data_IF_926399466229
#
_entry.id   IF_926399466229
#
_cell.length_a   1.000
_cell.length_b   1.000
_cell.length_c   1.000
_cell.angle_alpha   90.00
_cell.angle_beta   90.00
_cell.angle_gamma   90.00
#
_symmetry.space_group_name_H-M   'P 1'
#
loop_
_entity.id
_entity.type
_entity.pdbx_description
1 polymer ?
#
# COMPACT_ATOMS: atom_id res chain seq x y z
N UNK A 1 -54.37 -4.64 -51.54
CA UNK A 1 -52.89 -5.58 -51.02
C UNK A 1 -52.85 -4.54 -50.03
N UNK A 2 -52.90 -4.89 -48.54
CA UNK A 2 -52.86 -4.08 -47.62
C UNK A 2 -51.81 -5.11 -46.74
N UNK A 3 -50.60 -3.96 -46.69
CA UNK A 3 -49.41 -4.55 -46.00
C UNK A 3 -49.82 -4.71 -44.36
N UNK A 4 -49.72 -5.93 -43.77
CA UNK A 4 -49.59 -6.03 -42.59
C UNK A 4 -48.32 -5.24 -41.79
N UNK A 5 -49.32 -4.89 -41.58
CA UNK A 5 -48.00 -3.73 -40.38
C UNK A 5 -47.95 -5.31 -39.17
N UNK A 6 -46.83 -5.16 -39.07
CA UNK A 6 -46.08 -5.88 -37.62
C UNK A 6 -46.43 -4.38 -36.58
N UNK A 7 -47.32 -4.76 -35.89
CA UNK A 7 -47.87 -3.86 -34.77
C UNK A 7 -46.33 -3.87 -33.76
N UNK A 8 -45.72 -2.54 -33.69
CA UNK A 8 -44.93 -2.55 -32.71
C UNK A 8 -45.01 -2.35 -31.08
N UNK A 9 -44.28 -2.58 -30.19
CA UNK A 9 -44.87 -3.23 -28.84
C UNK A 9 -44.88 -1.74 -28.33
N UNK A 10 -46.06 -1.76 -27.80
CA UNK A 10 -46.62 -0.79 -27.09
C UNK A 10 -48.42 0.28 -28.10
N UNK A 11 -48.34 -0.57 -29.42
CA UNK A 11 -48.97 -0.13 -30.08
C UNK A 11 -50.76 -1.27 -29.33
N UNK A 12 -52.10 -0.07 -29.34
CA UNK A 12 -53.11 -1.09 -28.60
C UNK A 12 -53.50 -2.16 -29.09
N UNK A 13 -53.25 -3.12 -30.08
CA UNK A 13 -53.29 -3.63 -30.73
C UNK A 13 -51.97 -5.23 -30.61
N UNK A 14 -50.89 -4.76 -30.03
CA UNK A 14 -50.36 -5.69 -29.53
C UNK A 14 -50.13 -7.15 -29.09
N UNK A 15 -50.08 -8.27 -29.67
CA UNK A 15 -50.33 -9.12 -28.82
C UNK A 15 -49.02 -9.45 -27.92
N UNK A 16 -48.11 -8.67 -27.70
CA UNK A 16 -47.09 -8.74 -26.73
C UNK A 16 -47.50 -7.97 -25.52
N UNK A 17 -47.29 -8.15 -24.29
CA UNK A 17 -47.69 -7.45 -23.27
C UNK A 17 -46.65 -6.51 -23.01
N UNK A 18 -47.48 -4.96 -23.17
CA UNK A 18 -46.35 -4.30 -22.61
C UNK A 18 -45.61 -4.44 -21.07
N UNK A 19 -44.47 -3.94 -20.80
CA UNK A 19 -44.41 -4.32 -19.39
C UNK A 19 -44.99 -3.86 -18.29
N UNK A 20 -45.41 -4.39 -17.34
CA UNK A 20 -46.47 -3.91 -16.26
C UNK A 20 -45.56 -3.89 -15.18
N UNK A 21 -46.62 -3.37 -13.81
CA UNK A 21 -45.83 -3.28 -12.46
C UNK A 21 -45.49 -4.61 -11.72
N UNK A 22 -45.89 -5.68 -12.58
CA UNK A 22 -45.41 -7.12 -11.81
C UNK A 22 -44.62 -7.75 -12.78
N UNK A 23 -44.80 -7.44 -13.94
CA UNK A 23 -43.37 -7.86 -14.38
C UNK A 23 -43.12 -6.84 -15.58
N UNK A 24 -41.50 -6.12 -14.84
CA UNK A 24 -40.52 -5.39 -15.68
C UNK A 24 -39.96 -5.71 -16.78
N UNK A 25 -39.69 -7.08 -16.75
CA UNK A 25 -38.86 -7.18 -18.10
C UNK A 25 -39.09 -7.03 -19.17
N UNK A 26 -38.50 -6.25 -20.50
CA UNK A 26 -38.53 -6.74 -21.17
C UNK A 26 -37.98 -7.75 -22.11
N UNK A 27 -38.91 -8.10 -23.21
CA UNK A 27 -38.21 -9.47 -24.25
C UNK A 27 -37.13 -8.85 -25.35
N UNK A 28 -36.72 -7.63 -25.57
CA UNK A 28 -36.27 -6.74 -26.43
C UNK A 28 -35.02 -6.45 -26.11
N UNK A 29 -33.69 -7.12 -26.49
CA UNK A 29 -32.49 -6.75 -25.95
C UNK A 29 -32.17 -5.00 -26.08
N UNK A 30 -32.92 -3.94 -26.73
CA UNK A 30 -32.27 -2.78 -26.99
C UNK A 30 -33.39 -2.07 -25.89
N UNK A 31 -34.54 -2.74 -25.59
CA UNK A 31 -35.54 -2.11 -24.87
C UNK A 31 -34.86 -1.42 -23.19
N UNK A 32 -34.95 -0.65 -22.34
CA UNK A 32 -34.95 -0.11 -20.67
C UNK A 32 -35.74 -1.66 -20.22
N UNK A 33 -35.20 -2.09 -19.22
CA UNK A 33 -35.49 -3.36 -17.70
C UNK A 33 -35.32 -4.48 -18.50
N UNK A 34 -34.76 -4.53 -20.13
CA UNK A 34 -34.38 -5.89 -20.97
C UNK A 34 -33.04 -6.41 -19.70
N UNK A 35 -33.43 -7.64 -19.08
CA UNK A 35 -32.27 -8.22 -18.84
C UNK A 35 -32.18 -9.59 -19.61
N UNK A 36 -30.45 -10.05 -19.71
CA UNK A 36 -30.11 -11.44 -20.70
C UNK A 36 -31.18 -12.56 -20.14
N UNK A 37 -31.88 -13.79 -20.45
CA UNK A 37 -32.06 -14.79 -19.81
C UNK A 37 -31.03 -15.85 -19.61
N UNK A 38 -30.58 -15.98 -18.67
CA UNK A 38 -29.71 -17.19 -17.70
C UNK A 38 -29.49 -18.28 -19.20
N UNK A 39 -28.74 -19.09 -19.40
CA UNK A 39 -28.38 -20.25 -20.34
C UNK A 39 -29.41 -21.31 -19.98
N UNK A 40 -29.61 -22.36 -20.76
CA UNK A 40 -30.61 -23.57 -20.44
C UNK A 40 -30.01 -24.33 -19.42
N UNK A 41 -29.93 -24.91 -18.49
CA UNK A 41 -29.59 -25.93 -17.62
C UNK A 41 -28.93 -26.72 -17.77
N UNK A 42 -29.40 -27.16 -19.27
CA UNK A 42 -28.48 -28.64 -19.74
C UNK A 42 -26.93 -27.86 -20.75
N UNK A 43 -27.37 -26.52 -20.68
CA UNK A 43 -25.62 -25.80 -21.30
C UNK A 43 -24.98 -25.15 -20.57
N UNK A 44 -25.74 -24.87 -18.75
CA UNK A 44 -24.71 -23.54 -18.06
C UNK A 44 -23.78 -24.27 -17.47
N UNK A 45 -22.80 -23.51 -16.93
CA UNK A 45 -21.58 -23.90 -16.89
C UNK A 45 -21.60 -23.39 -14.97
N UNK A 46 -21.51 -24.37 -14.07
CA UNK A 46 -21.10 -24.18 -12.88
C UNK A 46 -19.71 -23.47 -12.44
N UNK A 47 -19.87 -22.95 -11.38
CA UNK A 47 -18.26 -22.20 -11.09
C UNK A 47 -17.61 -23.46 -10.33
N UNK A 48 -16.20 -23.29 -11.24
CA UNK A 48 -15.33 -24.48 -10.46
C UNK A 48 -14.40 -24.17 -10.37
N UNK A 49 -13.38 -24.92 -9.79
CA UNK A 49 -12.04 -24.68 -8.79
C UNK A 49 -11.08 -23.86 -9.79
N UNK A 50 -10.42 -22.39 -9.70
CA UNK A 50 -9.82 -21.42 -9.53
C UNK A 50 -8.62 -22.23 -9.15
N UNK A 51 -7.06 -21.95 -10.29
CA UNK A 51 -6.01 -22.13 -9.92
C UNK A 51 -5.03 -21.49 -10.31
N UNK A 52 -4.79 -20.34 -8.76
CA UNK A 52 -3.57 -19.89 -9.29
C UNK A 52 -2.70 -19.81 -8.67
N UNK A 53 -1.22 -19.99 -8.65
CA UNK A 53 -0.21 -20.53 -7.72
C UNK A 53 0.56 -19.27 -7.42
N UNK A 54 1.15 -19.15 -6.11
CA UNK A 54 2.04 -18.09 -5.55
C UNK A 54 3.04 -17.93 -6.25
N UNK A 55 3.46 -17.00 -6.57
CA UNK A 55 5.21 -16.66 -6.64
C UNK A 55 6.42 -17.29 -5.93
N UNK A 56 7.51 -17.44 -5.61
CA UNK A 56 8.58 -17.88 -5.15
C UNK A 56 9.48 -16.64 -5.90
N UNK A 57 9.81 -15.41 -5.83
CA UNK A 57 10.98 -14.63 -6.09
C UNK A 57 11.94 -14.61 -5.09
N UNK A 58 13.21 -14.87 -5.88
CA UNK A 58 14.20 -14.49 -4.79
C UNK A 58 14.51 -12.50 -5.04
N UNK A 59 15.42 -12.65 -3.92
CA UNK A 59 15.61 -11.06 -3.39
C UNK A 59 14.78 -10.16 -2.04
N UNK A 60 15.31 -8.98 -2.17
CA UNK A 60 14.93 -7.92 -0.64
C UNK A 60 13.25 -8.62 -0.58
N UNK A 61 12.48 -8.34 0.56
CA UNK A 61 11.54 -8.48 0.93
C UNK A 61 10.35 -7.33 -0.21
N UNK A 62 11.25 -6.42 -0.57
CA UNK A 62 10.30 -5.67 -1.17
C UNK A 62 10.00 -5.82 -2.76
N UNK A 63 11.39 -6.45 -3.51
CA UNK A 63 10.94 -7.27 -4.42
C UNK A 63 10.43 -8.39 -4.39
N UNK A 64 10.31 -9.19 -3.48
CA UNK A 64 9.52 -10.58 -3.21
C UNK A 64 8.23 -9.89 -3.46
N UNK A 65 7.89 -9.25 -2.45
CA UNK A 65 6.45 -8.32 -2.68
C UNK A 65 6.12 -7.74 -4.10
N UNK A 66 6.75 -6.98 -4.35
CA UNK A 66 6.52 -6.31 -6.14
C UNK A 66 6.11 -7.49 -7.42
N UNK A 67 6.88 -8.74 -6.91
CA UNK A 67 7.02 -10.00 -7.68
C UNK A 67 5.68 -10.70 -7.35
N UNK A 68 5.08 -10.73 -6.15
CA UNK A 68 3.52 -11.19 -5.83
C UNK A 68 2.50 -10.79 -6.77
N UNK A 69 2.68 -8.71 -6.47
CA UNK A 69 1.44 -8.03 -7.33
C UNK A 69 1.62 -8.02 -8.99
N UNK A 70 2.48 -8.50 -9.52
CA UNK A 70 2.82 -8.92 -10.72
C UNK A 70 1.84 -9.89 -11.40
N UNK A 71 2.36 -11.06 -10.49
CA UNK A 71 1.95 -12.51 -10.49
C UNK A 71 0.24 -12.59 -10.76
N UNK A 72 -0.43 -12.09 -9.45
CA UNK A 72 -1.18 -11.60 -9.18
C UNK A 72 -2.17 -10.95 -10.43
N UNK A 73 -1.39 -9.59 -10.88
CA UNK A 73 -2.08 -8.99 -11.91
C UNK A 73 -2.25 -9.81 -13.12
N UNK A 74 -1.22 -10.12 -13.38
CA UNK A 74 -1.31 -11.56 -14.64
C UNK A 74 -2.25 -12.67 -14.65
N UNK A 75 -2.14 -13.65 -13.75
CA UNK A 75 -3.07 -14.31 -13.14
C UNK A 75 -4.46 -14.32 -12.72
N UNK A 76 -4.87 -12.92 -12.91
CA UNK A 76 -5.94 -12.21 -12.54
C UNK A 76 -6.50 -12.10 -13.58
N UNK A 77 -5.53 -11.42 -14.69
CA UNK A 77 -6.02 -11.43 -15.84
C UNK A 77 -6.44 -12.07 -16.52
N UNK A 78 -5.41 -13.14 -16.46
CA UNK A 78 -6.07 -14.80 -17.17
C UNK A 78 -7.26 -15.17 -17.06
N UNK A 79 -7.37 -14.94 -15.88
CA UNK A 79 -9.00 -15.88 -15.27
C UNK A 79 -9.94 -14.85 -15.68
N UNK A 80 -9.81 -13.80 -15.61
CA UNK A 80 -10.85 -12.66 -16.50
C UNK A 80 -11.07 -13.19 -17.79
N UNK A 81 -9.68 -12.95 -18.53
CA UNK A 81 -10.45 -13.42 -20.11
C UNK A 81 -10.41 -14.78 -20.22
N UNK A 82 -10.57 -15.70 -19.88
CA UNK A 82 -10.54 -17.09 -19.66
C UNK A 82 -12.09 -17.03 -19.33
N UNK A 83 -12.73 -16.42 -18.52
CA UNK A 83 -14.09 -16.57 -17.38
C UNK A 83 -15.04 -15.96 -18.40
N UNK A 84 -14.17 -14.68 -19.44
CA UNK A 84 -15.04 -14.02 -20.42
C UNK A 84 -15.65 -14.59 -21.45
N UNK A 85 -14.81 -15.28 -22.19
CA UNK A 85 -14.80 -16.08 -23.39
C UNK A 85 -16.02 -17.00 -22.87
N UNK A 86 -15.93 -17.58 -22.01
CA UNK A 86 -17.49 -18.67 -21.63
C UNK A 86 -18.54 -17.83 -21.06
N UNK A 87 -18.72 -16.63 -20.65
CA UNK A 87 -19.68 -15.61 -20.28
C UNK A 87 -21.31 -16.15 -20.50
N UNK A 88 -21.34 -16.60 -21.69
CA UNK A 88 -22.70 -16.82 -22.37
C UNK A 88 -23.28 -18.19 -21.96
N UNK A 89 -21.88 -19.16 -21.14
CA UNK A 89 -22.28 -20.23 -20.35
C UNK A 89 -22.31 -20.17 -19.18
N UNK A 90 -22.51 -19.12 -18.85
CA UNK A 90 -22.73 -18.96 -17.09
C UNK A 90 -23.65 -18.62 -16.59
N UNK A 91 -24.78 -18.57 -15.77
CA UNK A 91 -25.69 -17.41 -15.22
C UNK A 91 -24.76 -16.26 -14.70
N UNK A 92 -25.91 -15.32 -14.59
CA UNK A 92 -25.01 -13.58 -13.96
C UNK A 92 -24.12 -14.27 -12.59
N UNK A 93 -24.92 -14.77 -11.80
CA UNK A 93 -24.45 -15.28 -10.31
C UNK A 93 -23.31 -16.33 -10.68
N UNK A 94 -23.68 -17.57 -11.65
CA UNK A 94 -22.40 -17.98 -11.85
C UNK A 94 -20.94 -17.35 -12.18
N UNK A 95 -21.59 -16.90 -12.87
CA UNK A 95 -20.38 -16.01 -13.61
C UNK A 95 -19.21 -14.93 -12.47
N UNK A 96 -20.31 -14.24 -11.42
CA UNK A 96 -19.73 -13.40 -10.58
C UNK A 96 -18.98 -14.34 -9.96
N UNK A 97 -19.45 -15.57 -9.34
CA UNK A 97 -19.06 -16.59 -8.37
C UNK A 97 -17.65 -16.81 -8.56
N UNK A 98 -17.41 -17.29 -10.22
CA UNK A 98 -16.31 -17.74 -10.70
C UNK A 98 -15.48 -16.91 -10.84
N UNK A 99 -15.43 -15.52 -10.88
CA UNK A 99 -14.41 -14.33 -10.97
C UNK A 99 -13.90 -14.44 -9.06
N UNK A 100 -14.75 -14.53 -8.37
CA UNK A 100 -14.68 -14.24 -6.85
C UNK A 100 -13.77 -15.67 -6.28
N UNK A 101 -13.98 -16.31 -7.25
CA UNK A 101 -13.16 -17.80 -6.03
C UNK A 101 -11.61 -17.38 -6.41
N UNK A 102 -11.23 -16.75 -7.82
CA UNK A 102 -9.55 -16.22 -7.65
C UNK A 102 -8.93 -15.70 -6.52
N UNK A 103 -9.96 -15.15 -5.30
CA UNK A 103 -9.68 -14.26 -4.53
C UNK A 103 -9.15 -15.61 -2.74
N UNK A 104 -9.89 -16.75 -3.39
CA UNK A 104 -9.50 -18.01 -3.03
C UNK A 104 -7.99 -18.70 -3.43
N UNK A 105 -7.30 -17.94 -3.87
CA UNK A 105 -6.44 -18.91 -4.53
C UNK A 105 -4.89 -18.84 -3.92
N UNK A 106 -3.92 -19.33 -3.64
CA UNK A 106 -2.80 -18.88 -2.96
C UNK A 106 -2.16 -17.76 -3.71
N UNK A 107 -2.27 -17.32 -4.93
CA UNK A 107 -1.77 -15.99 -5.52
C UNK A 107 -2.62 -14.94 -4.75
N UNK A 108 -3.84 -15.22 -4.78
CA UNK A 108 -4.73 -13.81 -3.66
C UNK A 108 -4.47 -13.83 -2.39
N UNK A 109 -3.66 -14.99 -1.75
CA UNK A 109 -3.45 -15.12 -0.42
C UNK A 109 -2.13 -14.72 -0.47
N UNK A 110 -1.57 -14.09 -0.83
CA UNK A 110 0.11 -14.08 -1.21
C UNK A 110 0.23 -12.40 -0.92
N UNK A 111 -0.78 -11.78 -1.25
CA UNK A 111 -0.72 -10.41 -1.11
C UNK A 111 -0.80 -10.19 0.55
N UNK A 112 -1.47 -10.38 0.94
CA UNK A 112 -1.80 -10.21 2.78
C UNK A 112 0.02 -10.60 3.17
N UNK A 113 0.52 -12.11 2.69
CA UNK A 113 1.87 -12.09 3.40
C UNK A 113 3.04 -11.38 3.17
N UNK A 114 2.77 -10.50 1.74
CA UNK A 114 3.95 -9.82 0.84
C UNK A 114 3.80 -8.19 1.80
N UNK A 115 2.32 -7.83 2.31
CA UNK A 115 1.99 -6.60 3.31
C UNK A 115 3.16 -7.43 4.72
N UNK A 116 2.71 -8.05 4.91
CA UNK A 116 3.23 -8.72 6.78
C UNK A 116 4.78 -8.77 6.42
N UNK A 117 5.41 -9.04 5.04
CA UNK A 117 6.49 -9.38 5.44
C UNK A 117 7.61 -7.44 5.20
N UNK A 118 6.76 -7.13 4.63
CA UNK A 118 7.60 -5.65 4.39
C UNK A 118 6.99 -4.67 5.74
N UNK A 119 6.19 -5.25 6.35
CA UNK A 119 5.61 -4.31 7.40
C UNK A 119 6.74 -4.68 8.59
N UNK A 120 6.85 -6.30 8.39
CA UNK A 120 8.25 -6.68 9.72
C UNK A 120 9.42 -5.90 9.53
N UNK A 121 9.20 -5.40 7.99
CA UNK A 121 10.91 -4.90 7.98
C UNK A 121 11.01 -3.26 8.60
N UNK A 122 9.69 -2.82 7.81
CA UNK A 122 9.41 -1.51 8.84
C UNK A 122 9.34 -1.32 10.03
N UNK A 123 9.19 -2.59 10.68
CA UNK A 123 9.02 -2.65 12.42
C UNK A 123 10.84 -3.04 12.89
N UNK A 124 11.60 -4.06 11.91
CA UNK A 124 13.05 -4.22 12.43
C UNK A 124 13.70 -3.11 12.04
N UNK A 125 13.62 -2.00 11.13
CA UNK A 125 14.24 -0.60 11.17
C UNK A 125 14.01 0.20 11.85
N UNK A 126 12.73 0.03 12.32
CA UNK A 126 12.19 1.15 13.40
C UNK A 126 12.84 0.74 14.89
N UNK A 127 13.22 -0.44 15.24
CA UNK A 127 13.91 -1.04 16.92
C UNK A 127 15.42 -0.64 16.31
N UNK A 128 16.03 -1.03 15.37
CA UNK A 128 17.36 -0.60 14.86
C UNK A 128 17.81 0.60 15.04
N UNK A 129 16.84 1.91 14.76
CA UNK A 129 16.95 3.28 15.04
C UNK A 129 16.99 3.32 16.30
N UNK A 130 16.09 2.69 16.81
CA UNK A 130 15.79 2.96 18.39
C UNK A 130 16.75 2.45 19.27
N UNK A 131 17.34 0.93 18.54
CA UNK A 131 17.98 0.71 19.81
C UNK A 131 19.99 1.60 19.64
N UNK A 132 20.03 2.01 17.89
CA UNK A 132 21.38 2.79 18.13
C UNK A 132 21.26 4.02 18.62
N UNK A 133 20.03 4.50 18.62
CA UNK A 133 19.23 6.09 19.24
C UNK A 133 19.86 5.46 20.83
N UNK A 134 19.19 4.32 21.66
CA UNK A 134 19.69 4.14 22.89
C UNK A 134 21.06 3.93 23.42
N UNK A 135 21.75 3.28 22.51
CA UNK A 135 23.32 2.98 22.92
C UNK A 135 23.94 4.25 22.68
N UNK A 136 23.51 5.40 22.00
CA UNK A 136 23.86 6.87 21.86
C UNK A 136 23.75 7.86 23.46
N UNK A 137 22.35 7.01 24.29
CA UNK A 137 22.03 7.98 25.18
C UNK A 137 21.90 6.78 26.70
N UNK A 138 22.37 7.55 27.58
CA UNK A 138 22.05 6.51 28.61
C UNK A 138 20.96 6.29 29.30
N UNK A 139 20.06 5.98 28.79
CA UNK A 139 18.50 5.78 29.21
C UNK A 139 18.92 4.68 30.15
N UNK A 140 18.42 4.55 31.52
CA UNK A 140 17.85 3.83 32.43
C UNK A 140 18.65 4.15 33.52
N UNK A 141 19.76 5.20 33.70
CA UNK A 141 20.48 5.08 35.19
C UNK A 141 20.01 6.67 35.46
N UNK A 142 19.52 6.97 36.66
CA UNK A 142 19.12 8.35 37.33
C UNK A 142 19.68 9.20 37.14
N UNK A 143 21.60 8.38 37.48
CA UNK A 143 22.21 9.20 37.50
C UNK A 143 22.75 10.35 36.07
N UNK A 144 22.98 9.19 35.16
CA UNK A 144 23.35 9.45 33.46
C UNK A 144 21.68 10.12 32.91
N UNK A 145 20.13 10.07 33.29
CA UNK A 145 19.42 11.22 32.91
C UNK A 145 19.80 12.44 33.90
N UNK A 146 20.19 12.47 34.74
CA UNK A 146 20.20 13.93 35.38
C UNK A 146 21.61 14.39 34.82
N UNK A 147 22.48 13.98 34.22
CA UNK A 147 23.50 14.34 33.41
C UNK A 147 22.89 14.47 32.37
N UNK A 148 22.12 14.29 31.46
CA UNK A 148 21.31 14.49 30.40
C UNK A 148 20.82 16.10 30.40
N UNK A 149 20.12 16.16 31.54
CA UNK A 149 18.96 17.19 31.89
C UNK A 149 19.82 18.24 32.35
N UNK A 150 20.87 17.77 32.95
CA UNK A 150 22.02 19.33 33.30
C UNK A 150 23.39 19.71 32.14
N UNK A 151 22.99 18.91 30.87
CA UNK A 151 23.69 19.06 29.81
C UNK A 151 23.00 19.77 29.10
N UNK A 152 21.99 19.56 28.69
CA UNK A 152 20.88 20.05 27.70
C UNK A 152 20.30 21.41 28.21
N UNK A 153 20.04 21.49 29.70
CA UNK A 153 20.20 23.35 30.28
C UNK A 153 21.30 24.13 30.33
N UNK A 154 22.21 23.83 30.14
CA UNK A 154 23.41 24.33 29.92
C UNK A 154 23.76 24.93 28.17
N UNK A 155 23.43 23.62 27.74
CA UNK A 155 23.12 24.19 25.93
C UNK A 155 22.19 25.21 25.81
N UNK A 156 21.15 24.73 26.18
CA UNK A 156 20.09 25.43 25.71
C UNK A 156 20.36 27.25 26.19
N UNK A 157 20.36 26.89 27.51
CA UNK A 157 21.42 28.74 28.04
C UNK A 157 22.46 29.19 27.46
N UNK A 158 23.36 28.35 26.54
CA UNK A 158 24.25 28.38 25.60
C UNK A 158 23.53 29.26 23.78
N UNK A 159 22.23 28.51 23.55
CA UNK A 159 22.16 29.30 22.54
C UNK A 159 20.89 30.14 22.58
N UNK A 160 20.31 30.28 23.78
CA UNK A 160 19.84 31.52 24.63
C UNK A 160 20.62 32.56 23.87
N UNK A 161 21.35 32.70 25.23
CA UNK A 161 22.84 33.75 25.00
C UNK A 161 23.22 34.14 23.72
N UNK A 162 23.26 33.54 22.70
CA UNK A 162 24.11 33.70 21.66
C UNK A 162 22.78 34.97 20.64
N UNK A 163 24.00 35.45 19.82
CA UNK A 163 23.30 35.44 18.68
C UNK A 163 22.82 34.68 17.46
N UNK A 164 24.01 34.28 17.60
CA UNK A 164 24.06 33.14 16.20
C UNK A 164 23.97 31.46 16.79
N UNK A 165 22.52 31.45 16.84
CA UNK A 165 22.21 30.17 17.19
C UNK A 165 22.64 28.75 16.41
N UNK A 166 22.56 29.38 15.18
CA UNK A 166 22.94 27.82 13.83
C UNK A 166 24.40 27.85 14.28
N UNK A 167 25.91 28.77 14.62
CA UNK A 167 26.41 28.42 14.56
C UNK A 167 27.38 27.78 15.42
N UNK A 168 26.54 28.37 17.05
CA UNK A 168 26.43 27.95 18.46
C UNK A 168 26.23 25.97 18.35
N UNK A 169 25.14 25.86 17.51
CA UNK A 169 24.28 24.60 17.24
C UNK A 169 25.24 23.67 16.71
N UNK A 170 25.89 24.01 15.78
CA UNK A 170 27.14 23.23 14.87
C UNK A 170 28.44 23.13 15.61
N UNK A 171 28.93 23.89 16.79
CA UNK A 171 29.91 23.50 17.42
C UNK A 171 29.47 22.98 18.29
N UNK A 172 28.29 22.45 19.06
CA UNK A 172 27.84 21.88 20.33
C UNK A 172 27.79 20.50 19.61
N UNK A 173 27.11 20.28 18.40
CA UNK A 173 26.73 18.47 17.73
C UNK A 173 28.17 18.45 17.45
N UNK A 174 29.06 19.14 16.71
CA UNK A 174 30.32 18.85 16.48
C UNK A 174 31.65 18.27 17.56
N UNK A 175 31.37 18.80 18.71
CA UNK A 175 32.08 18.65 20.26
C UNK A 175 31.73 17.48 21.15
N UNK A 176 30.25 17.36 20.79
CA UNK A 176 29.57 16.54 21.24
C UNK A 176 30.09 15.29 21.69
N UNK A 177 30.14 13.83 23.28
CA UNK A 177 30.23 13.07 23.31
C UNK A 177 29.29 12.57 23.02
N UNK A 178 29.01 10.97 22.76
CA UNK A 178 28.33 9.92 22.68
C UNK A 178 26.71 10.15 23.13
N UNK A 179 27.14 10.29 24.78
CA UNK A 179 26.23 10.54 25.74
C UNK A 179 25.49 12.04 25.30
N UNK A 180 26.13 13.06 24.59
CA UNK A 180 25.42 14.40 24.99
C UNK A 180 24.87 14.34 23.38
N UNK A 181 25.65 14.16 22.21
CA UNK A 181 24.91 13.28 21.24
C UNK A 181 23.44 12.85 21.29
N UNK A 182 23.60 12.51 22.08
CA UNK A 182 22.34 11.14 22.30
C UNK A 182 21.09 12.24 22.95
N UNK A 183 21.36 13.34 23.53
CA UNK A 183 20.87 14.16 24.16
C UNK A 183 19.96 15.25 23.11
N UNK A 184 21.29 15.77 22.05
CA UNK A 184 21.15 16.56 21.58
C UNK A 184 19.97 16.25 20.55
N UNK A 185 20.18 15.08 20.04
CA UNK A 185 19.58 14.27 18.92
C UNK A 185 17.79 14.55 19.20
N UNK A 186 17.45 14.33 20.61
CA UNK A 186 16.56 14.64 20.97
C UNK A 186 15.62 15.93 20.82
N UNK A 187 16.22 16.70 21.78
CA UNK A 187 16.31 18.42 21.93
C UNK A 187 16.45 19.29 20.92
N UNK A 188 17.19 19.05 20.30
CA UNK A 188 18.02 20.54 19.48
C UNK A 188 17.15 20.52 18.11
N UNK A 189 16.78 19.27 17.70
CA UNK A 189 15.78 19.80 16.68
C UNK A 189 14.51 20.49 16.76
N UNK A 190 13.87 20.33 18.36
CA UNK A 190 12.31 21.09 18.57
C UNK A 190 13.12 22.40 18.97
N UNK A 191 14.21 22.47 19.87
CA UNK A 191 14.58 23.80 19.80
C UNK A 191 14.99 25.00 18.87
N UNK A 192 15.52 24.33 17.65
CA UNK A 192 16.12 25.20 16.50
C UNK A 192 14.76 25.96 15.84
N UNK A 193 13.45 24.51 15.39
CA UNK A 193 12.47 25.09 14.96
C UNK A 193 11.84 25.85 15.83
N UNK A 194 11.49 26.26 17.39
CA UNK A 194 10.76 26.88 17.57
C UNK A 194 11.27 28.50 17.56
N UNK A 195 12.76 28.38 17.73
CA UNK A 195 13.31 29.35 17.15
C UNK A 195 13.48 30.04 16.03
N UNK A 196 12.94 29.55 14.92
CA UNK A 196 13.05 29.83 13.72
C UNK A 196 14.22 29.25 12.80
N UNK A 197 15.24 29.09 13.11
CA UNK A 197 16.30 28.58 12.69
C UNK A 197 16.48 26.83 11.66
N UNK A 198 16.72 27.03 10.93
CA UNK A 198 17.04 25.73 9.93
C UNK A 198 17.60 24.85 10.47
N UNK A 199 17.32 23.35 10.12
CA UNK A 199 17.56 21.96 10.84
C UNK A 199 18.30 21.50 9.76
N UNK A 200 17.98 21.67 8.30
CA UNK A 200 18.84 20.83 7.07
C UNK A 200 20.16 20.26 7.19
N UNK A 201 20.95 21.33 8.17
CA UNK A 201 22.30 21.01 8.24
C UNK A 201 21.89 19.78 8.76
N UNK A 202 21.64 19.39 9.81
CA UNK A 202 21.23 18.76 11.15
C UNK A 202 21.84 17.21 10.72
N UNK A 203 21.13 16.51 9.82
CA UNK A 203 21.34 15.11 9.18
C UNK A 203 22.92 15.22 8.28
N UNK A 204 23.45 16.30 8.31
CA UNK A 204 24.71 16.18 7.57
C UNK A 204 25.46 15.67 8.92
N UNK A 205 25.61 16.84 9.40
CA UNK A 205 26.28 16.70 10.76
C UNK A 205 26.19 15.57 11.70
N UNK A 206 25.36 15.50 11.90
CA UNK A 206 24.76 13.98 12.68
C UNK A 206 25.54 12.66 12.02
N UNK A 207 25.56 13.01 10.81
CA UNK A 207 25.96 11.99 9.64
C UNK A 207 27.90 11.64 9.49
N UNK A 208 28.15 13.00 10.02
CA UNK A 208 29.65 12.56 10.38
C UNK A 208 30.15 11.89 11.37
N UNK A 209 29.35 12.64 12.85
CA UNK A 209 29.26 11.53 14.12
C UNK A 209 28.77 10.55 14.56
N UNK A 210 27.66 10.34 13.97
CA UNK A 210 26.87 9.44 14.12
C UNK A 210 26.65 8.11 12.90
N UNK A 211 27.68 7.82 12.21
CA UNK A 211 27.55 7.59 10.83
C UNK A 211 26.42 6.23 10.58
N UNK A 212 26.44 5.53 11.93
CA UNK A 212 25.61 3.72 12.10
C UNK A 212 23.82 4.15 12.04
N UNK A 213 24.20 5.41 13.27
CA UNK A 213 22.89 6.02 12.98
C UNK A 213 21.92 6.66 11.94
N UNK A 214 22.71 7.31 11.39
CA UNK A 214 22.62 8.02 9.95
C UNK A 214 22.50 6.98 9.24
N UNK A 215 22.77 6.08 9.23
CA UNK A 215 22.65 4.89 7.81
C UNK A 215 21.38 4.13 8.47
N UNK A 216 20.87 4.04 9.69
CA UNK A 216 20.21 3.72 10.33
C UNK A 216 18.44 4.17 10.00
N UNK A 217 18.58 5.75 10.00
CA UNK A 217 17.76 6.57 10.01
C UNK A 217 17.26 6.67 8.27
N UNK A 218 18.12 6.31 7.24
CA UNK A 218 18.05 5.92 5.89
C UNK A 218 17.62 5.03 5.56
N UNK A 219 17.62 3.75 6.52
CA UNK A 219 17.30 2.26 6.14
C UNK A 219 15.97 2.38 6.56
N UNK A 220 15.90 3.13 7.50
CA UNK A 220 13.99 3.07 8.25
C UNK A 220 13.55 4.35 7.40
N UNK A 221 14.03 5.13 6.96
CA UNK A 221 12.98 5.99 5.91
C UNK A 221 12.77 5.26 4.51
N UNK A 222 13.86 4.60 3.87
CA UNK A 222 13.50 3.22 2.54
C UNK A 222 12.46 2.40 2.96
N UNK A 223 12.51 1.84 4.34
CA UNK A 223 11.50 0.97 4.80
C UNK A 223 10.38 1.64 4.87
N UNK A 224 9.75 2.83 5.20
CA UNK A 224 8.93 3.90 5.51
C UNK A 224 7.98 4.25 3.97
N UNK A 225 8.82 4.29 2.81
CA UNK A 225 8.37 4.78 1.25
C UNK A 225 8.23 3.35 1.14
N UNK A 226 8.67 2.14 1.30
CA UNK A 226 8.31 0.41 0.85
C UNK A 226 7.20 -0.20 1.05
N UNK A 227 7.13 0.27 2.45
CA UNK A 227 5.88 -0.05 3.36
C UNK A 227 4.60 0.81 2.47
N UNK A 228 4.83 2.21 2.41
CA UNK A 228 3.86 3.11 1.45
C UNK A 228 3.21 2.55 0.39
N UNK A 229 4.07 2.01 -0.64
CA UNK A 229 4.16 1.59 -1.54
C UNK A 229 3.65 0.28 -1.87
N UNK A 230 4.01 -1.04 -1.57
CA UNK A 230 3.17 -2.02 -0.80
C UNK A 230 1.90 -2.15 -0.64
N UNK A 231 1.56 -1.50 0.87
CA UNK A 231 0.39 -1.21 1.02
C UNK A 231 -0.48 -0.70 -0.38
N UNK A 232 -0.45 0.53 -1.07
CA UNK A 232 -0.61 1.10 -1.85
C UNK A 232 -1.15 0.36 -2.83
N UNK A 233 -0.09 -0.70 -3.61
CA UNK A 233 -0.11 -1.55 -4.85
C UNK A 233 -1.10 -2.83 -4.00
N UNK A 234 -1.32 -2.96 -3.16
CA UNK A 234 -2.37 -3.57 -2.18
C UNK A 234 -3.94 -3.44 -2.12
N UNK A 235 -3.35 -2.42 -1.60
CA UNK A 235 -5.19 -1.67 -2.02
C UNK A 235 -5.66 -1.71 -3.50
N UNK A 236 -4.95 -1.38 -4.40
CA UNK A 236 -5.46 -1.15 -5.66
C UNK A 236 -5.63 -3.03 -6.03
N UNK A 237 -5.06 -3.78 -5.69
CA UNK A 237 -4.76 -4.99 -6.54
C UNK A 237 -6.34 -5.69 -5.73
N UNK A 238 -6.16 -5.39 -4.24
CA UNK A 238 -7.89 -5.78 -3.84
C UNK A 238 -8.91 -5.18 -3.85
N UNK A 239 -8.84 -3.93 -4.52
CA UNK A 239 -10.05 -3.08 -5.07
C UNK A 239 -10.32 -3.74 -6.62
N UNK A 240 -9.27 -4.13 -7.29
CA UNK A 240 -9.51 -4.79 -8.48
C UNK A 240 -10.05 -6.13 -8.92
N UNK A 241 -9.44 -6.82 -7.61
CA UNK A 241 -10.48 -8.10 -7.66
C UNK A 241 -11.67 -7.89 -6.82
N UNK A 242 -12.14 -7.11 -6.22
CA UNK A 242 -13.68 -6.83 -5.79
C UNK A 242 -14.42 -6.40 -6.61
N UNK A 243 -13.96 -5.17 -7.61
CA UNK A 243 -14.33 -5.10 -8.54
C UNK A 243 -14.56 -5.79 -9.82
N UNK A 244 -13.99 -6.49 -9.80
CA UNK A 244 -13.98 -8.17 -11.00
C UNK A 244 -13.40 -7.01 -12.50
N UNK A 245 -12.42 -6.38 -11.88
CA UNK A 245 -11.77 -5.41 -13.01
C UNK A 245 -9.81 -5.93 -13.21
N UNK A 246 -9.33 -5.88 -14.13
CA UNK A 246 -7.65 -5.83 -14.32
C UNK A 246 -7.27 -4.88 -13.55
N UNK A 247 -6.00 -5.44 -12.67
CA UNK A 247 -5.38 -4.59 -11.85
C UNK A 247 -4.90 -3.33 -13.08
N UNK A 248 -4.79 -2.11 -12.44
CA UNK A 248 -4.41 -1.14 -13.02
C UNK A 248 -2.71 -1.33 -12.78
N UNK A 249 -1.93 -0.76 -13.75
CA UNK A 249 -0.28 -0.92 -12.75
C UNK A 249 -0.12 -0.57 -11.62
N UNK A 250 0.48 -1.56 -11.19
CA UNK A 250 1.03 -1.25 -9.68
C UNK A 250 2.19 -0.28 -9.67
N UNK A 251 2.59 0.88 -8.65
CA UNK A 251 3.55 1.45 -8.47
C UNK A 251 4.92 0.81 -8.62
N UNK A 252 5.75 1.08 -9.39
CA UNK A 252 7.19 -0.07 -10.02
C UNK A 252 7.59 0.37 -8.38
N UNK A 253 9.05 -0.89 -8.61
CA UNK A 253 9.82 -1.54 -7.80
C UNK A 253 11.20 -0.15 -8.28
N UNK A 254 11.82 -0.09 -6.91
CA UNK A 254 12.83 1.28 -7.52
C UNK A 254 14.00 0.92 -6.50
N UNK A 255 15.47 0.38 -6.84
CA UNK A 255 16.13 0.18 -5.43
C UNK A 255 16.40 1.28 -4.63
N UNK A 256 15.72 2.84 -4.76
CA UNK A 256 15.84 3.95 -3.98
C UNK A 256 15.19 3.92 -2.83
N UNK A 257 14.38 2.90 -3.06
CA UNK A 257 13.19 2.78 -1.85
C UNK A 257 13.20 1.46 -1.12
N UNK A 258 14.35 0.46 -1.56
CA UNK A 258 14.74 -0.57 -0.79
C UNK A 258 15.48 -0.66 0.35
N UNK A 259 14.53 -0.93 1.77
CA UNK A 259 15.62 -0.86 3.13
C UNK A 259 16.97 -2.36 3.06
N UNK A 260 16.64 -3.17 2.18
CA UNK A 260 18.11 -3.95 2.43
C UNK A 260 19.02 -3.86 1.16
N UNK A 261 18.76 -2.82 0.35
CA UNK A 261 19.71 -2.31 -1.24
C UNK A 261 20.78 -0.60 0.06
#
# INVERSE_FOLDING_TARGET
MSNALWAEPGDPHSIYPSPRADHPQSLYPNEPYYVRPDPPLNARMEPGGVRARDVQAEGTAFEQAYAVFENVQKEFGKHLEATQKNEHLYSRDGFNQQIDLFQETPAAKAIDRAVEQVEARLVQATKDVESIRRSLSPNGDVAAESRASRFWHRSERLLDSTKDKFNTAQELVRNASDEELGTLLQELPAYLKSVGVTTEWLDQAIRQKAPEYSKAKDRLKRAEAAALIVKSNAEMTRRALRERRPVSTVVKHSDSYDPDK
#
